data_IF_686648067995
#
_entry.id   IF_686648067995
#
_cell.length_a   1.000
_cell.length_b   1.000
_cell.length_c   1.000
_cell.angle_alpha   90.00
_cell.angle_beta   90.00
_cell.angle_gamma   90.00
#
_symmetry.space_group_name_H-M   'P 1'
#
loop_
_entity.id
_entity.type
_entity.pdbx_description
1 polymer ?
#
# COMPACT_ATOMS: atom_id res chain seq x y z
N UNK A 1 -8.08 3.10 9.90
CA UNK A 1 -7.30 1.98 9.65
C UNK A 1 -6.75 1.10 10.35
N UNK A 2 -5.56 1.70 10.83
CA UNK A 2 -4.42 1.37 11.55
C UNK A 2 -5.01 1.76 13.08
N UNK A 3 -5.41 2.85 13.73
CA UNK A 3 -6.30 3.05 14.64
C UNK A 3 -7.28 2.12 15.18
N UNK A 4 -7.84 1.70 14.18
CA UNK A 4 -9.35 0.78 14.58
C UNK A 4 -8.53 -0.77 14.92
N UNK A 5 -7.58 -1.02 14.38
CA UNK A 5 -6.85 -2.33 14.63
C UNK A 5 -6.47 -2.31 16.49
N UNK A 6 -5.98 -1.32 16.89
CA UNK A 6 -5.46 -0.86 18.11
C UNK A 6 -6.40 -0.62 18.79
N UNK A 7 -7.58 -0.43 18.38
CA UNK A 7 -8.77 -0.02 19.46
C UNK A 7 -9.84 -1.07 19.42
N UNK A 8 -9.66 -2.25 18.84
CA UNK A 8 -10.33 -3.27 19.29
C UNK A 8 -9.18 -4.38 20.08
N UNK A 9 -10.50 -5.05 20.80
CA UNK A 9 -9.71 -6.07 21.86
C UNK A 9 -9.06 -7.06 21.36
N UNK A 10 -9.88 -7.66 20.34
CA UNK A 10 -10.02 -8.90 19.95
C UNK A 10 -8.74 -9.30 18.73
N UNK A 11 -9.13 -8.22 17.69
CA UNK A 11 -8.27 -7.81 16.95
C UNK A 11 -6.28 -7.05 17.26
N UNK A 12 -6.27 -6.43 18.49
CA UNK A 12 -4.96 -6.00 18.94
C UNK A 12 -4.71 -7.65 19.40
N UNK A 13 -5.31 -8.30 20.17
CA UNK A 13 -4.79 -9.66 20.78
C UNK A 13 -3.92 -10.44 19.87
N UNK A 14 -4.65 -10.21 18.62
CA UNK A 14 -3.87 -11.11 17.33
C UNK A 14 -2.14 -10.85 17.22
N UNK A 15 -1.84 -9.53 17.63
CA UNK A 15 -1.05 -9.03 17.56
C UNK A 15 -0.52 -8.67 15.92
N UNK A 16 -1.48 -8.32 15.52
CA UNK A 16 -1.07 -8.56 13.39
C UNK A 16 0.14 -6.59 13.59
N UNK A 17 1.03 -7.10 12.48
CA UNK A 17 1.79 -5.93 11.83
C UNK A 17 1.59 -5.94 10.66
N UNK A 18 0.61 -4.54 10.09
CA UNK A 18 0.61 -4.91 8.88
C UNK A 18 1.39 -3.57 8.26
N UNK A 19 2.02 -3.58 6.65
CA UNK A 19 2.29 -2.60 6.04
C UNK A 19 1.00 -2.14 4.75
N UNK A 20 1.64 -0.92 4.89
CA UNK A 20 0.10 -0.67 3.50
C UNK A 20 0.90 0.21 2.43
N UNK A 21 1.14 0.18 1.15
CA UNK A 21 1.95 0.99 0.54
C UNK A 21 0.43 1.39 -0.56
N UNK A 22 0.66 2.80 -0.95
CA UNK A 22 -0.48 3.20 -1.68
C UNK A 22 0.31 4.46 -2.43
N UNK A 23 -0.40 4.02 -3.96
CA UNK A 23 0.50 4.95 -5.21
C UNK A 23 -1.05 5.13 -6.10
N UNK A 24 -1.26 5.89 -7.14
CA UNK A 24 -2.19 6.51 -8.04
C UNK A 24 -1.33 6.77 -9.39
N UNK A 25 -2.09 6.32 -10.52
CA UNK A 25 -2.10 6.22 -11.51
C UNK A 25 -2.43 5.24 -12.59
N UNK A 26 -2.34 5.30 -13.57
CA UNK A 26 -2.87 4.53 -14.57
C UNK A 26 -2.58 2.90 -14.29
N UNK A 27 -3.82 1.94 -14.53
CA UNK A 27 -3.76 0.56 -14.83
C UNK A 27 -4.41 0.07 -15.71
N UNK A 28 -4.34 -1.29 -16.28
CA UNK A 28 -4.79 -2.46 -16.87
C UNK A 28 -5.45 -3.05 -16.11
N UNK A 29 -6.79 -3.42 -16.50
CA UNK A 29 -7.53 -4.46 -15.73
C UNK A 29 -8.37 -5.07 -16.88
N UNK A 30 -8.52 -6.56 -16.09
CA UNK A 30 -9.28 -7.63 -16.65
C UNK A 30 -9.42 -8.82 -16.42
N UNK A 31 -10.02 -9.90 -16.67
CA UNK A 31 -10.03 -11.21 -16.28
C UNK A 31 -9.07 -11.91 -17.26
N UNK A 32 -8.24 -12.67 -15.97
CA UNK A 32 -7.40 -13.64 -16.53
C UNK A 32 -7.85 -15.14 -16.62
N UNK A 33 -7.26 -16.24 -17.44
CA UNK A 33 -7.29 -17.64 -17.16
C UNK A 33 -8.65 -18.43 -17.81
N UNK A 34 -8.24 -19.60 -18.19
CA UNK A 34 -9.13 -20.33 -19.05
C UNK A 34 -10.02 -21.19 -18.48
N UNK A 35 -9.66 -21.62 -17.08
CA UNK A 35 -10.47 -22.72 -15.97
C UNK A 35 -11.29 -21.90 -15.06
N UNK A 36 -9.84 -21.00 -14.02
CA UNK A 36 -10.46 -20.07 -13.22
C UNK A 36 -10.50 -18.61 -13.25
N UNK A 37 -11.34 -18.04 -13.92
CA UNK A 37 -11.44 -16.66 -14.24
C UNK A 37 -11.01 -15.68 -12.64
N UNK A 38 -10.08 -14.87 -12.79
CA UNK A 38 -10.12 -13.71 -12.33
C UNK A 38 -9.78 -12.47 -12.66
N UNK A 39 -10.50 -11.51 -12.15
CA UNK A 39 -10.06 -10.42 -11.94
C UNK A 39 -9.46 -9.26 -11.27
N UNK A 40 -8.26 -9.01 -12.31
CA UNK A 40 -7.25 -8.44 -11.64
C UNK A 40 -6.45 -7.18 -12.08
N UNK A 41 -5.49 -6.49 -11.48
CA UNK A 41 -5.01 -5.04 -12.07
C UNK A 41 -3.59 -5.44 -12.54
N UNK A 42 -3.06 -4.78 -13.18
CA UNK A 42 -1.61 -4.98 -13.66
C UNK A 42 -1.31 -3.63 -14.36
N UNK A 43 0.49 -3.37 -14.40
CA UNK A 43 0.76 -2.55 -14.86
C UNK A 43 1.80 -1.25 -13.67
N UNK A 44 3.06 -0.64 -13.82
CA UNK A 44 3.53 -0.03 -12.92
C UNK A 44 3.12 0.27 -11.99
N UNK A 45 2.09 1.11 -11.90
CA UNK A 45 0.86 1.33 -10.66
C UNK A 45 0.84 0.45 -9.58
N UNK A 46 0.70 -0.69 -10.39
CA UNK A 46 0.67 -1.62 -9.02
C UNK A 46 1.86 -2.20 -8.31
N UNK A 47 2.90 -1.94 -9.32
CA UNK A 47 3.87 -2.56 -8.96
C UNK A 47 4.96 -1.56 -7.74
N UNK A 48 4.42 -0.46 -8.20
CA UNK A 48 5.51 0.67 -7.23
C UNK A 48 4.52 0.47 -5.79
N UNK A 49 3.01 0.14 -5.96
CA UNK A 49 2.32 0.03 -4.40
C UNK A 49 2.85 -0.98 -3.88
N UNK A 50 3.28 -1.82 -4.63
CA UNK A 50 3.94 -3.31 -3.92
C UNK A 50 5.40 -2.90 -3.98
N UNK A 51 6.19 -2.00 -4.36
CA UNK A 51 7.61 -1.64 -3.69
C UNK A 51 7.61 -0.68 -2.26
N UNK A 52 6.50 -0.14 -2.20
CA UNK A 52 6.13 0.97 -0.95
C UNK A 52 5.64 0.76 -0.05
N UNK A 53 4.96 -0.82 -0.08
CA UNK A 53 4.30 -1.81 0.91
C UNK A 53 5.60 -2.34 1.41
N UNK A 54 6.39 -3.31 0.62
CA UNK A 54 7.50 -4.13 0.81
C UNK A 54 8.70 -3.13 1.15
N UNK A 55 8.11 -1.74 1.16
CA UNK A 55 9.86 -0.98 1.77
C UNK A 55 9.24 0.05 2.83
N UNK A 56 7.77 -0.27 3.43
CA UNK A 56 7.35 0.23 4.26
C UNK A 56 7.98 -0.12 5.82
N UNK A 57 6.94 0.83 6.91
CA UNK A 57 7.43 0.18 8.41
C UNK A 57 6.05 -0.72 8.38
N UNK A 58 6.07 -1.61 9.47
CA UNK A 58 5.00 -2.20 10.18
C UNK A 58 4.28 -0.83 10.71
N UNK A 59 2.84 -0.90 10.70
CA UNK A 59 1.92 0.14 11.32
C UNK A 59 2.33 1.22 10.77
N UNK A 60 2.66 1.32 9.46
CA UNK A 60 2.96 2.66 8.57
C UNK A 60 1.89 2.41 7.79
N UNK A 61 1.75 3.62 6.69
CA UNK A 61 1.11 4.02 5.13
C UNK A 61 2.44 4.61 4.63
N UNK A 62 3.11 3.72 4.02
CA UNK A 62 4.02 4.06 2.46
C UNK A 62 3.69 4.91 1.31
N UNK A 63 3.39 5.99 1.02
CA UNK A 63 2.87 6.77 -0.01
C UNK A 63 3.51 7.67 -0.65
N UNK A 64 3.52 7.45 -2.34
CA UNK A 64 4.05 7.83 -3.37
C UNK A 64 3.98 9.46 -3.12
N UNK A 65 4.89 10.09 -3.65
CA UNK A 65 4.63 11.62 -4.09
C UNK A 65 3.17 11.79 -5.11
N UNK A 66 2.88 11.05 -5.52
CA UNK A 66 1.55 11.48 -6.56
C UNK A 66 0.52 11.17 -5.48
N UNK A 67 0.74 10.72 -4.59
CA UNK A 67 -0.79 10.39 -3.48
C UNK A 67 -0.35 11.37 -2.70
N UNK A 68 0.89 11.67 -2.07
CA UNK A 68 0.68 13.09 -1.00
C UNK A 68 0.65 14.41 -1.26
N UNK A 69 0.74 14.62 -2.64
CA UNK A 69 0.70 15.34 -3.41
C UNK A 69 -1.29 16.03 -3.71
N UNK A 70 -1.99 15.04 -3.55
CA UNK A 70 -3.13 14.95 -3.47
C UNK A 70 -3.86 15.18 -2.04
N UNK A 71 -2.76 14.70 -1.13
CA UNK A 71 -3.61 14.86 0.54
C UNK A 71 -2.74 15.63 1.11
N UNK A 72 -1.96 16.56 0.30
CA UNK A 72 -0.84 17.54 1.29
C UNK A 72 -1.66 18.56 2.11
N UNK A 73 -2.85 19.21 1.98
CA UNK A 73 -3.65 19.60 2.73
C UNK A 73 -4.37 19.62 4.14
N UNK A 74 -4.61 17.71 3.83
CA UNK A 74 -5.42 16.81 5.36
C UNK A 74 -4.63 16.36 6.21
N UNK A 75 -3.59 15.90 5.64
CA UNK A 75 -2.53 15.21 6.21
C UNK A 75 -0.99 15.40 6.28
N UNK A 76 -0.54 15.27 7.39
CA UNK A 76 1.34 15.17 7.88
C UNK A 76 1.91 14.20 6.86
N UNK A 77 2.95 14.65 6.61
CA UNK A 77 3.45 13.74 5.43
C UNK A 77 5.01 13.64 6.55
N UNK A 78 6.02 12.57 6.17
CA UNK A 78 7.18 12.76 6.79
C UNK A 78 8.01 11.97 5.44
N UNK A 79 9.06 12.67 4.85
CA UNK A 79 10.10 12.52 3.61
C UNK A 79 10.96 11.04 4.17
N UNK A 80 10.84 9.85 3.64
CA UNK A 80 11.60 9.08 3.66
C UNK A 80 12.56 8.37 2.19
N UNK A 81 13.43 8.78 2.33
CA UNK A 81 14.36 7.72 0.75
C UNK A 81 14.20 6.64 1.39
N UNK A 82 13.55 5.66 0.82
CA UNK A 82 13.51 4.69 0.52
C UNK A 82 14.90 3.68 -0.30
N UNK A 83 15.70 3.16 -0.01
CA UNK A 83 16.69 2.68 -0.49
C UNK A 83 16.66 1.37 -1.66
N UNK A 84 16.67 1.61 -2.81
CA UNK A 84 16.47 0.43 -3.43
C UNK A 84 17.11 -0.74 -3.14
N UNK A 85 16.99 -2.09 -2.12
CA UNK A 85 17.49 -2.97 -1.84
C UNK A 85 17.46 -3.67 -3.19
N UNK A 86 18.14 -4.52 -3.82
CA UNK A 86 18.00 -5.12 -5.15
C UNK A 86 17.51 -6.38 -4.07
N UNK A 87 16.26 -6.91 -5.04
CA UNK A 87 16.53 -8.54 -5.08
C UNK A 87 15.86 -8.90 -6.83
#
# INVERSE_FOLDING_TARGET
>A
MINFMDNDPEIKKLGLKIRIGIHVGPVVAGVIGTRRYTYDLWGDTVNLSSRLESQGEAGKIAVSEAVASQLWLLMEFRLRILHSSQA
#
